data_IF_599403936516
#
_entry.id   IF_599403936516
#
_cell.length_a   1.000
_cell.length_b   1.000
_cell.length_c   1.000
_cell.angle_alpha   90.00
_cell.angle_beta   90.00
_cell.angle_gamma   90.00
#
_symmetry.space_group_name_H-M   'P 1'
#
loop_
_entity.id
_entity.type
_entity.pdbx_description
1 polymer ?
#
# COMPACT_ATOMS: atom_id res chain seq x y z
N UNK A 1 -44.37 27.37 5.66
CA UNK A 1 -43.61 26.20 6.22
C UNK A 1 -42.47 26.90 6.86
N UNK A 2 -42.05 25.95 7.70
CA UNK A 2 -40.96 26.31 9.22
C UNK A 2 -39.68 25.79 8.18
N UNK A 3 -38.71 26.84 8.18
CA UNK A 3 -37.33 26.62 7.82
C UNK A 3 -36.40 26.17 9.37
N UNK A 4 -36.03 24.67 9.01
CA UNK A 4 -35.09 24.20 10.46
C UNK A 4 -33.59 24.06 9.62
N UNK A 5 -32.27 24.43 9.74
CA UNK A 5 -31.13 24.21 10.18
C UNK A 5 -30.71 23.43 10.64
N UNK A 6 -29.57 22.66 10.27
CA UNK A 6 -28.42 23.30 11.09
C UNK A 6 -27.17 23.22 10.63
N UNK A 7 -26.43 24.37 11.02
CA UNK A 7 -25.09 24.63 10.77
C UNK A 7 -24.00 23.59 11.68
N UNK A 8 -22.91 22.90 11.43
CA UNK A 8 -22.07 22.30 11.60
C UNK A 8 -20.72 23.04 11.55
N UNK A 9 -20.33 23.48 12.47
CA UNK A 9 -18.56 24.52 12.85
C UNK A 9 -17.89 22.95 12.78
N UNK A 10 -16.81 23.10 11.92
CA UNK A 10 -15.69 22.61 12.55
C UNK A 10 -14.34 23.81 12.55
N UNK A 11 -14.01 23.99 13.82
CA UNK A 11 -13.46 25.18 14.05
C UNK A 11 -12.04 24.77 13.92
N UNK A 12 -11.30 25.56 12.93
CA UNK A 12 -9.82 25.58 12.61
C UNK A 12 -9.32 26.58 13.93
N UNK A 13 -8.45 25.75 15.01
CA UNK A 13 -7.69 26.46 15.90
C UNK A 13 -6.35 26.76 15.33
N UNK A 14 -6.05 27.85 14.68
CA UNK A 14 -4.71 28.65 14.62
C UNK A 14 -4.57 29.70 15.64
N UNK A 15 -3.10 28.59 16.02
CA UNK A 15 -2.04 29.00 17.01
C UNK A 15 -0.99 30.07 16.16
N UNK A 16 -0.70 31.33 16.51
CA UNK A 16 -0.06 32.49 15.94
C UNK A 16 1.65 32.26 16.69
N UNK A 17 2.29 32.06 15.61
CA UNK A 17 3.61 33.01 15.63
C UNK A 17 4.45 33.03 14.12
N UNK A 18 5.28 34.32 14.33
CA UNK A 18 5.61 34.66 13.34
C UNK A 18 7.10 34.03 12.33
N UNK A 19 6.27 34.06 11.02
CA UNK A 19 7.55 33.63 9.87
C UNK A 19 6.71 34.57 8.59
N UNK A 20 7.26 35.28 7.57
CA UNK A 20 6.17 35.41 6.64
C UNK A 20 6.46 34.25 5.30
N UNK A 21 5.57 33.21 6.08
CA UNK A 21 5.09 32.39 5.07
C UNK A 21 4.51 32.66 3.79
N UNK A 22 5.34 32.32 2.56
CA UNK A 22 4.72 32.79 1.65
C UNK A 22 3.38 32.41 1.34
N UNK A 23 2.52 32.85 0.22
CA UNK A 23 0.96 31.84 0.65
C UNK A 23 0.91 30.64 1.00
N UNK A 24 0.52 29.67 1.43
CA UNK A 24 0.65 28.15 1.56
C UNK A 24 -0.47 27.92 0.48
N UNK A 25 -0.06 27.94 -0.59
CA UNK A 25 -1.47 27.39 -1.63
C UNK A 25 -1.03 25.54 -1.31
N UNK A 26 -2.60 25.55 -0.81
CA UNK A 26 -3.43 24.07 -0.60
C UNK A 26 -3.25 23.64 -1.90
N UNK A 27 -2.66 22.17 -2.51
CA UNK A 27 -2.73 21.69 -3.00
C UNK A 27 -4.14 21.75 -3.23
N UNK A 28 -5.04 21.91 -4.55
CA UNK A 28 -6.12 21.95 -4.34
C UNK A 28 -6.74 20.14 -5.12
N UNK A 29 -5.55 19.39 -4.64
CA UNK A 29 -6.11 18.02 -5.25
C UNK A 29 -5.35 17.19 -4.35
N UNK A 30 -5.65 16.26 -3.51
CA UNK A 30 -4.92 15.55 -2.62
C UNK A 30 -5.61 14.55 -2.58
N UNK A 31 -4.68 13.31 -2.34
CA UNK A 31 -5.36 11.83 -2.80
C UNK A 31 -4.39 10.73 -1.80
N UNK A 32 -5.18 9.75 -0.94
CA UNK A 32 -4.62 8.55 -0.71
C UNK A 32 -3.23 7.76 -1.65
N UNK A 33 -2.01 7.77 -1.03
CA UNK A 33 -1.34 6.83 -1.43
C UNK A 33 -1.95 5.38 -2.69
N UNK A 34 -1.62 5.64 -3.56
CA UNK A 34 -2.29 4.47 -4.41
C UNK A 34 -3.33 4.87 -5.31
N UNK A 35 -4.08 5.69 -5.24
CA UNK A 35 -4.93 6.80 -6.12
C UNK A 35 -4.30 7.38 -6.88
N UNK A 36 -5.27 7.67 -8.13
CA UNK A 36 -4.58 7.70 -9.54
C UNK A 36 -5.29 9.38 -8.81
N UNK A 37 -4.94 10.18 -10.02
CA UNK A 37 -4.98 11.64 -10.37
C UNK A 37 -4.95 12.31 -11.68
N UNK A 38 -5.57 12.87 -12.14
CA UNK A 38 -5.27 13.31 -13.47
C UNK A 38 -4.97 15.20 -13.25
N UNK A 39 -3.73 14.89 -14.45
CA UNK A 39 -3.34 16.71 -14.75
C UNK A 39 -2.71 16.37 -16.31
N UNK A 40 -3.57 17.13 -17.36
CA UNK A 40 -3.13 17.53 -18.46
C UNK A 40 -3.36 16.59 -19.14
N UNK A 41 -4.22 15.62 -19.28
CA UNK A 41 -4.46 13.95 -19.61
C UNK A 41 -3.21 12.86 -19.70
N UNK A 42 -2.62 12.99 -18.53
CA UNK A 42 -1.74 12.48 -17.72
C UNK A 42 -2.43 11.63 -15.98
N UNK A 43 -2.38 10.65 -16.65
CA UNK A 43 -2.97 10.18 -15.30
C UNK A 43 -1.54 9.58 -14.02
N UNK A 44 -1.51 10.43 -12.93
CA UNK A 44 -0.56 9.76 -11.83
C UNK A 44 -0.84 8.69 -11.02
N UNK A 45 -0.72 7.88 -10.11
CA UNK A 45 -0.30 7.07 -8.89
C UNK A 45 0.97 7.05 -8.33
N UNK A 46 0.93 7.59 -7.49
CA UNK A 46 2.35 7.74 -6.32
C UNK A 46 2.07 6.96 -4.61
N UNK A 47 2.89 5.80 -4.91
CA UNK A 47 2.85 4.63 -3.69
C UNK A 47 4.44 4.54 -3.42
N UNK A 48 3.94 3.75 -1.86
CA UNK A 48 5.61 3.46 -1.47
C UNK A 48 6.85 4.56 -1.14
N UNK A 49 6.08 5.62 -0.41
CA UNK A 49 6.98 6.47 0.46
C UNK A 49 7.94 5.96 1.44
N UNK A 50 8.89 5.50 1.04
CA UNK A 50 9.81 5.08 2.51
C UNK A 50 11.01 4.87 2.58
N UNK A 51 11.61 4.28 3.79
CA UNK A 51 13.06 4.18 3.29
C UNK A 51 13.39 3.34 2.36
N UNK A 52 14.48 3.83 1.61
CA UNK A 52 15.21 2.64 0.89
C UNK A 52 16.60 2.65 0.96
N UNK A 53 17.20 1.42 0.48
CA UNK A 53 18.35 0.88 0.80
C UNK A 53 19.02 0.81 -0.60
N UNK A 54 18.77 1.57 -1.73
CA UNK A 54 18.99 1.67 -2.86
C UNK A 54 20.44 2.54 -3.20
N UNK A 55 21.38 2.17 -3.79
CA UNK A 55 22.43 2.85 -3.58
C UNK A 55 23.14 4.39 -4.28
N UNK A 56 21.76 4.70 -3.92
CA UNK A 56 22.46 6.52 -4.23
C UNK A 56 22.79 7.11 -3.34
N UNK A 57 23.56 8.19 -3.79
CA UNK A 57 24.28 9.03 -3.16
C UNK A 57 23.52 9.86 -2.26
N UNK A 58 23.79 10.50 -1.05
CA UNK A 58 22.21 10.90 -0.31
C UNK A 58 23.44 10.75 1.38
N UNK A 59 23.55 12.20 2.08
CA UNK A 59 23.84 12.58 3.15
C UNK A 59 23.23 12.10 4.52
N UNK A 60 21.51 12.03 4.26
CA UNK A 60 20.61 11.96 5.44
C UNK A 60 20.04 10.25 5.49
N UNK A 61 18.87 9.95 5.29
CA UNK A 61 18.03 8.90 5.04
C UNK A 61 17.81 8.77 3.93
N UNK A 62 18.13 7.84 2.86
CA UNK A 62 17.33 8.00 1.41
C UNK A 62 15.80 7.42 1.41
N UNK A 63 14.86 8.13 0.85
CA UNK A 63 13.42 7.88 0.78
C UNK A 63 13.62 7.66 -0.71
N UNK A 64 12.29 6.81 -0.68
CA UNK A 64 12.17 6.23 -2.18
C UNK A 64 10.36 6.40 -2.38
N UNK A 65 9.92 6.79 -4.07
CA UNK A 65 8.47 6.58 -3.89
C UNK A 65 8.44 6.03 -5.08
N UNK A 66 7.33 5.23 -5.44
CA UNK A 66 7.23 4.80 -7.48
C UNK A 66 6.04 5.57 -7.21
N UNK A 67 6.32 6.06 -8.59
CA UNK A 67 5.39 6.65 -9.83
C UNK A 67 5.03 6.05 -10.83
N UNK A 68 3.75 5.96 -11.15
CA UNK A 68 2.75 5.08 -12.02
C UNK A 68 2.39 6.47 -12.60
N UNK A 69 2.68 6.31 -14.32
CA UNK A 69 1.85 7.11 -14.93
C UNK A 69 0.89 6.70 -15.85
N UNK A 70 0.06 7.22 -16.71
CA UNK A 70 -0.98 7.18 -17.50
C UNK A 70 -1.19 8.00 -18.58
N UNK A 71 -1.25 7.76 -19.90
CA UNK A 71 -1.84 8.45 -20.87
C UNK A 71 -2.85 8.66 -21.25
N UNK A 72 -3.90 9.32 -20.39
CA UNK A 72 -5.41 9.92 -20.92
C UNK A 72 -5.42 10.25 -22.14
N UNK A 73 -5.81 9.67 -23.05
CA UNK A 73 -5.92 10.01 -24.46
C UNK A 73 -4.55 10.75 -25.53
N UNK A 74 -3.44 11.60 -24.37
CA UNK A 74 -2.38 11.81 -25.32
C UNK A 74 -1.00 10.84 -24.36
N UNK A 75 0.14 11.18 -25.37
CA UNK A 75 1.40 11.08 -24.47
C UNK A 75 1.51 11.42 -22.97
N UNK A 76 1.93 10.42 -22.04
CA UNK A 76 2.32 11.29 -20.71
C UNK A 76 3.84 11.59 -20.70
N UNK A 77 4.23 12.51 -20.69
CA UNK A 77 5.58 13.17 -20.48
C UNK A 77 5.75 13.66 -18.85
N UNK A 78 6.40 12.98 -18.16
CA UNK A 78 6.02 13.36 -16.68
C UNK A 78 7.23 14.20 -16.31
N UNK A 79 7.13 15.62 -15.73
CA UNK A 79 8.27 15.76 -15.31
C UNK A 79 9.12 15.42 -14.06
N UNK A 80 9.86 14.65 -13.67
CA UNK A 80 9.62 14.10 -12.66
C UNK A 80 10.72 15.05 -11.60
N UNK A 81 11.28 16.33 -11.71
CA UNK A 81 11.68 17.06 -11.42
C UNK A 81 10.71 17.86 -10.35
N UNK A 82 9.35 17.85 -10.60
CA UNK A 82 8.00 18.48 -9.92
C UNK A 82 8.03 17.75 -8.67
N UNK A 83 8.35 16.16 -8.50
CA UNK A 83 7.90 15.54 -7.29
C UNK A 83 9.40 15.76 -6.07
N UNK A 84 8.25 16.00 -5.39
CA UNK A 84 9.01 16.22 -3.70
C UNK A 84 8.55 15.35 -2.95
N UNK A 85 9.42 14.92 -1.65
CA UNK A 85 8.94 14.01 -0.58
C UNK A 85 8.75 15.59 0.55
N UNK A 86 7.87 15.41 1.29
CA UNK A 86 7.20 16.75 2.36
C UNK A 86 6.58 16.20 3.71
N UNK A 87 7.18 16.54 4.54
CA UNK A 87 7.11 15.83 5.76
C UNK A 87 5.51 17.00 6.38
N UNK A 88 4.96 16.36 7.81
CA UNK A 88 3.68 16.93 8.31
C UNK A 88 4.50 18.97 8.44
N UNK A 89 5.43 18.39 8.94
CA UNK A 89 6.20 19.95 9.71
C UNK A 89 6.48 21.10 8.63
N UNK A 90 6.18 20.43 7.21
CA UNK A 90 6.22 21.15 5.94
C UNK A 90 7.79 21.47 5.41
N UNK A 91 8.70 20.75 6.11
CA UNK A 91 9.85 20.22 5.50
C UNK A 91 9.88 19.54 4.12
N UNK A 92 10.13 20.04 2.69
CA UNK A 92 10.49 19.57 1.75
C UNK A 92 11.57 18.95 1.15
N UNK A 93 11.50 18.33 0.41
CA UNK A 93 13.02 17.24 0.03
C UNK A 93 12.87 17.14 -1.43
N UNK A 94 13.59 17.37 -2.43
CA UNK A 94 14.06 17.18 -3.62
C UNK A 94 14.12 16.37 -4.22
N UNK A 95 13.74 15.77 -5.21
CA UNK A 95 14.36 14.34 -5.82
C UNK A 95 15.83 14.75 -6.22
N UNK A 96 16.72 13.39 -6.08
CA UNK A 96 17.70 13.60 -6.08
C UNK A 96 18.28 13.02 -6.86
N UNK A 97 17.20 11.78 -7.06
CA UNK A 97 17.69 10.69 -8.24
C UNK A 97 16.36 9.85 -8.98
N UNK A 98 16.36 9.11 -9.73
CA UNK A 98 15.62 8.27 -10.21
C UNK A 98 14.84 9.21 -11.55
N UNK A 99 13.88 8.26 -12.04
CA UNK A 99 13.09 8.77 -13.36
C UNK A 99 11.99 7.92 -13.29
N UNK A 100 10.87 8.89 -13.37
CA UNK A 100 9.31 8.70 -14.33
C UNK A 100 9.41 8.44 -16.09
N UNK A 101 9.52 7.46 -16.77
CA UNK A 101 9.44 7.80 -17.87
C UNK A 101 7.89 7.92 -18.60
N UNK A 102 7.79 8.52 -19.95
CA UNK A 102 6.72 8.35 -20.13
C UNK A 102 6.07 7.40 -21.12
N UNK A 103 4.85 7.27 -20.98
CA UNK A 103 3.97 6.61 -21.63
C UNK A 103 2.81 7.00 -22.88
N UNK A 104 3.09 6.20 -23.62
CA UNK A 104 2.02 6.10 -25.09
C UNK A 104 1.22 6.34 -24.45
N UNK A 105 -0.60 6.84 -25.69
CA UNK A 105 -1.45 7.11 -25.12
C UNK A 105 -2.62 5.59 -25.09
N UNK A 106 -3.20 5.91 -23.83
CA UNK A 106 -3.46 4.63 -23.27
C UNK A 106 -2.76 3.84 -22.73
N UNK A 107 -1.58 3.96 -22.87
CA UNK A 107 -0.47 2.62 -21.97
C UNK A 107 -0.24 3.32 -20.65
N UNK A 108 0.47 2.55 -19.93
CA UNK A 108 1.18 2.98 -18.89
C UNK A 108 2.81 3.13 -18.47
N UNK A 109 3.46 3.62 -17.61
CA UNK A 109 4.80 3.67 -17.33
C UNK A 109 5.03 3.75 -15.82
N UNK A 110 6.06 3.22 -15.21
CA UNK A 110 6.68 3.78 -13.98
C UNK A 110 8.38 3.37 -13.65
N UNK A 111 8.11 4.28 -12.67
CA UNK A 111 9.13 4.86 -12.26
C UNK A 111 9.66 4.73 -10.98
N UNK A 112 10.85 5.30 -10.04
CA UNK A 112 10.75 5.20 -8.76
C UNK A 112 11.53 6.34 -8.68
N UNK A 113 11.36 7.52 -7.74
CA UNK A 113 12.13 8.29 -7.15
C UNK A 113 12.65 8.02 -5.82
N UNK A 114 13.97 9.15 -5.65
CA UNK A 114 14.33 9.31 -4.46
C UNK A 114 14.61 10.70 -3.47
N UNK A 115 14.66 10.72 -2.41
CA UNK A 115 15.05 11.56 -1.45
C UNK A 115 15.94 11.47 -0.71
N UNK A 116 16.55 12.89 -0.86
CA UNK A 116 18.04 12.78 0.12
C UNK A 116 16.71 13.49 1.57
N UNK A 117 16.29 12.39 2.87
CA UNK A 117 15.97 12.65 4.12
C UNK A 117 16.90 13.17 5.23
N UNK A 118 16.71 14.68 5.53
CA UNK A 118 18.08 15.12 6.14
C UNK A 118 17.65 15.91 7.61
N UNK A 119 15.79 15.81 8.03
CA UNK A 119 15.27 16.02 8.78
C UNK A 119 14.12 15.30 9.17
N UNK A 120 12.84 16.15 9.24
CA UNK A 120 11.78 15.24 9.60
C UNK A 120 11.37 14.50 8.46
N UNK A 121 10.67 13.22 8.81
CA UNK A 121 10.01 12.16 8.25
C UNK A 121 8.74 12.68 7.36
N UNK A 122 9.16 12.69 5.88
CA UNK A 122 8.21 12.92 4.66
C UNK A 122 7.10 11.91 5.19
N UNK A 123 5.89 12.17 4.86
CA UNK A 123 4.47 11.18 5.04
C UNK A 123 4.12 12.10 3.39
N UNK A 124 4.64 12.84 2.65
CA UNK A 124 3.41 12.88 1.27
C UNK A 124 4.89 12.71 0.64
N UNK A 125 3.97 12.92 -0.84
CA UNK A 125 4.75 13.09 -2.12
C UNK A 125 3.81 14.52 -2.80
N UNK A 126 4.28 15.18 -3.32
CA UNK A 126 3.71 16.38 -3.68
C UNK A 126 4.65 16.60 -5.34
N UNK A 127 3.29 16.72 -6.19
CA UNK A 127 3.62 17.44 -7.53
C UNK A 127 3.56 18.76 -7.39
N UNK A 128 4.91 19.65 -7.93
CA UNK A 128 4.20 21.20 -7.30
C UNK A 128 5.30 21.55 -8.85
N UNK A 129 5.25 22.83 -9.46
CA UNK A 129 5.29 23.63 -10.65
C UNK A 129 6.54 24.33 -10.12
N UNK A 130 6.91 24.66 -9.27
CA UNK A 130 8.07 26.18 -8.86
C UNK A 130 6.61 26.93 -8.13
N UNK A 131 5.64 26.91 -8.74
CA UNK A 131 4.98 28.42 -7.75
C UNK A 131 3.40 27.73 -6.72
N UNK A 132 3.32 26.38 -7.32
CA UNK A 132 1.67 26.15 -6.59
C UNK A 132 2.28 24.41 -6.42
N UNK A 133 0.91 23.59 -5.38
CA UNK A 133 1.04 22.27 -5.46
C UNK A 133 0.22 22.25 -6.16
N UNK A 134 0.04 21.17 -7.42
CA UNK A 134 -1.27 20.67 -8.02
C UNK A 134 -1.36 19.56 -7.55
N UNK A 135 -0.62 18.12 -7.11
CA UNK A 135 -0.93 16.92 -6.54
C UNK A 135 -0.09 16.66 -5.65
N UNK A 136 -1.28 15.99 -4.70
CA UNK A 136 -0.60 15.64 -2.99
C UNK A 136 -1.12 14.60 -2.98
N UNK A 137 -0.29 13.16 -2.73
CA UNK A 137 -0.58 11.58 -2.16
C UNK A 137 -0.03 12.23 -0.94
N UNK A 138 -1.00 11.79 -0.09
CA UNK A 138 -0.83 11.69 1.70
C UNK A 138 -1.21 9.77 2.19
N UNK A 139 -0.77 9.53 3.45
CA UNK A 139 -1.23 8.14 3.91
C UNK A 139 -3.07 8.42 4.14
N UNK A 140 -3.99 7.28 4.10
CA UNK A 140 -4.87 7.31 4.04
C UNK A 140 -5.14 6.02 3.28
N UNK A 141 -6.82 5.37 3.42
CA UNK A 141 -7.62 4.87 2.58
C UNK A 141 -7.95 5.52 1.03
N UNK A 142 -7.83 4.60 0.29
CA UNK A 142 -7.94 5.22 -0.91
C UNK A 142 -9.63 4.79 -1.27
N UNK A 143 -10.10 6.17 -1.29
CA UNK A 143 -11.59 6.69 -0.92
C UNK A 143 -12.08 6.32 -2.48
N UNK A 144 -12.82 5.30 -2.34
CA UNK A 144 -13.66 4.92 -3.76
C UNK A 144 -13.47 3.66 -4.94
N UNK A 145 -12.76 2.83 -3.68
CA UNK A 145 -12.34 1.30 -4.55
C UNK A 145 -12.15 0.53 -3.71
N UNK A 146 -13.16 -0.04 -3.31
CA UNK A 146 -13.02 -1.44 -2.84
C UNK A 146 -11.65 -1.81 -3.09
N UNK A 147 -10.80 -2.69 -2.08
CA UNK A 147 -9.66 -3.47 -2.13
C UNK A 147 -9.99 -4.70 -3.01
N UNK A 148 -9.38 -4.36 -4.74
CA UNK A 148 -8.94 -5.22 -5.65
C UNK A 148 -7.90 -5.85 -4.93
N UNK A 149 -7.63 -6.65 -4.05
CA UNK A 149 -6.42 -7.50 -4.01
C UNK A 149 -7.21 -8.81 -4.78
N UNK A 150 -6.89 -9.06 -6.08
CA UNK A 150 -6.69 -10.58 -7.05
C UNK A 150 -5.90 -11.09 -6.15
N UNK A 151 -6.58 -11.72 -4.82
CA UNK A 151 -6.26 -13.10 -4.89
C UNK A 151 -7.29 -14.04 -5.87
N UNK A 152 -6.93 -14.63 -6.68
CA UNK A 152 -7.76 -15.57 -7.45
C UNK A 152 -7.67 -16.95 -6.57
N UNK A 153 -8.86 -17.27 -6.42
CA UNK A 153 -9.84 -18.62 -6.05
C UNK A 153 -11.06 -18.21 -6.13
N UNK A 154 -11.80 -19.19 -7.03
CA UNK A 154 -12.83 -19.89 -7.17
C UNK A 154 -14.13 -19.66 -5.90
N UNK A 155 -15.35 -19.58 -6.44
CA UNK A 155 -17.39 -19.62 -5.76
C UNK A 155 -17.14 -20.21 -4.26
N UNK A 156 -17.72 -19.79 -3.55
CA UNK A 156 -19.14 -19.82 -2.70
C UNK A 156 -19.39 -20.46 -1.34
N UNK A 157 -20.33 -20.60 -1.15
CA UNK A 157 -22.04 -20.19 -0.88
C UNK A 157 -22.71 -19.30 -0.37
N UNK A 158 -23.57 -18.84 -1.35
CA UNK A 158 -24.87 -17.90 -0.55
C UNK A 158 -25.52 -18.23 0.81
N UNK A 159 -25.23 -16.75 1.15
CA UNK A 159 -26.50 -17.02 2.77
C UNK A 159 -27.92 -16.71 2.23
N UNK A 160 -29.37 -17.89 2.76
CA UNK A 160 -30.13 -17.83 1.82
C UNK A 160 -31.53 -16.29 2.57
N UNK A 161 -32.06 -16.26 1.47
CA UNK A 161 -33.26 -15.88 1.68
C UNK A 161 -34.53 -16.39 0.61
N UNK A 162 -35.35 -16.90 1.53
CA UNK A 162 -36.62 -17.50 0.96
C UNK A 162 -37.60 -17.29 -0.40
N UNK A 163 -37.86 -17.82 -1.74
CA UNK A 163 -39.12 -17.65 -1.80
C UNK A 163 -39.56 -19.15 -2.71
N UNK A 164 -40.39 -19.72 -2.20
CA UNK A 164 -41.37 -20.93 -2.66
C UNK A 164 -40.94 -21.13 -4.08
N UNK A 165 -40.84 -22.57 -4.55
CA UNK A 165 -42.07 -23.32 -5.83
C UNK A 165 -41.14 -24.55 -5.94
N UNK A 166 -41.92 -25.75 -5.32
CA UNK A 166 -42.25 -27.17 -6.01
C UNK A 166 -42.47 -27.43 -7.38
N UNK A 167 -42.33 -28.39 -7.88
CA UNK A 167 -41.89 -29.72 -7.37
C UNK A 167 -41.32 -30.72 -7.96
N UNK A 168 -41.59 -32.36 -7.87
CA UNK A 168 -41.25 -33.43 -7.39
C UNK A 168 -40.84 -34.09 -8.40
N UNK A 169 -40.94 -35.57 -7.03
CA UNK A 169 -40.66 -37.03 -7.67
C UNK A 169 -39.39 -37.16 -6.18
N UNK A 170 -40.08 -37.99 -5.25
CA UNK A 170 -40.07 -39.30 -5.21
C UNK A 170 -38.86 -40.23 -6.03
N UNK A 171 -38.07 -41.37 -5.20
CA UNK A 171 -38.65 -42.20 -4.05
C UNK A 171 -37.08 -42.97 -3.77
N UNK A 172 -37.21 -43.74 -2.64
CA UNK A 172 -36.30 -44.84 -2.33
C UNK A 172 -34.98 -44.43 -1.53
N UNK A 173 -34.93 -44.76 -0.27
CA UNK A 173 -33.18 -45.19 0.41
C UNK A 173 -32.96 -47.14 0.12
N UNK A 174 -31.78 -47.09 0.86
CA UNK A 174 -30.85 -46.56 2.14
C UNK A 174 -29.94 -47.32 1.86
N UNK A 175 -28.83 -47.24 3.04
CA UNK A 175 -27.60 -47.80 4.03
C UNK A 175 -26.14 -47.85 3.06
N UNK A 176 -25.48 -47.50 4.31
CA UNK A 176 -23.84 -47.33 4.29
C UNK A 176 -23.45 -46.56 5.62
N UNK A 177 -23.13 -46.86 6.62
CA UNK A 177 -22.75 -46.34 7.59
C UNK A 177 -21.58 -45.93 7.91
N UNK A 178 -21.01 -44.69 8.42
CA UNK A 178 -19.90 -44.25 8.86
C UNK A 178 -19.49 -42.86 9.05
N UNK A 179 -19.39 -42.50 10.10
CA UNK A 179 -19.08 -41.30 10.62
C UNK A 179 -17.28 -41.15 10.95
N UNK A 180 -17.31 -40.11 10.32
CA UNK A 180 -15.87 -39.49 11.14
C UNK A 180 -15.92 -37.73 10.92
N UNK A 181 -15.84 -37.30 11.98
CA UNK A 181 -15.44 -35.82 12.33
C UNK A 181 -14.37 -34.87 11.21
N UNK A 182 -15.17 -33.96 10.71
CA UNK A 182 -14.57 -32.45 10.53
C UNK A 182 -13.44 -32.20 9.77
N UNK A 183 -13.01 -31.82 8.72
CA UNK A 183 -11.69 -31.36 8.00
C UNK A 183 -11.88 -31.56 7.11
N UNK A 184 -12.13 -30.81 5.67
CA UNK A 184 -12.18 -30.15 4.44
C UNK A 184 -11.18 -31.27 3.70
N UNK A 185 -11.90 -31.79 2.27
CA UNK A 185 -11.56 -32.41 1.25
C UNK A 185 -11.13 -31.54 0.36
N UNK A 186 -9.97 -30.95 0.50
CA UNK A 186 -9.21 -29.73 -0.55
C UNK A 186 -8.04 -29.81 0.06
N UNK A 187 -7.36 -30.56 1.34
CA UNK A 187 -6.61 -30.01 1.79
C UNK A 187 -5.30 -31.36 0.65
N UNK A 188 -4.54 -31.46 0.48
CA UNK A 188 -3.10 -32.44 0.10
C UNK A 188 -2.76 -32.56 1.11
N UNK A 189 -2.77 -34.54 1.41
CA UNK A 189 -1.63 -35.16 2.39
C UNK A 189 -0.44 -34.64 2.99
N UNK A 190 -0.55 -34.14 4.10
CA UNK A 190 0.52 -33.91 4.51
C UNK A 190 1.50 -35.14 4.49
N UNK A 191 2.46 -35.47 3.81
CA UNK A 191 3.56 -36.83 4.89
C UNK A 191 4.38 -36.10 5.42
N UNK A 192 4.66 -36.08 6.53
CA UNK A 192 5.52 -35.85 7.52
C UNK A 192 7.39 -36.35 7.01
N UNK A 193 8.20 -35.57 6.62
CA UNK A 193 9.57 -36.70 6.81
C UNK A 193 10.44 -37.23 8.29
N UNK A 194 10.33 -38.68 7.76
CA UNK A 194 11.27 -39.60 8.59
C UNK A 194 12.20 -38.25 9.96
N UNK A 195 11.70 -39.27 11.25
CA UNK A 195 12.58 -38.08 11.97
C UNK A 195 14.09 -38.26 11.79
N UNK A 196 14.92 -37.99 11.90
CA UNK A 196 16.45 -38.01 12.16
C UNK A 196 17.54 -38.84 12.88
N UNK A 197 17.52 -40.06 12.73
CA UNK A 197 18.43 -41.08 13.01
C UNK A 197 19.82 -40.51 13.04
N UNK A 198 19.74 -39.76 14.95
CA UNK A 198 21.62 -39.66 15.08
C UNK A 198 22.27 -40.43 15.30
N UNK A 199 23.30 -40.23 14.40
CA UNK A 199 24.34 -41.66 14.33
C UNK A 199 25.26 -41.76 16.00
N UNK A 200 25.39 -42.32 16.34
CA UNK A 200 26.40 -43.09 17.49
C UNK A 200 28.12 -41.77 17.09
N UNK A 201 28.12 -41.39 16.15
CA UNK A 201 29.58 -40.59 15.43
C UNK A 201 29.34 -39.18 16.15
N UNK A 202 27.53 -38.29 15.45
CA UNK A 202 27.29 -36.87 16.12
C UNK A 202 26.89 -37.14 17.79
N UNK A 203 26.89 -38.06 18.41
CA UNK A 203 27.20 -37.87 20.37
C UNK A 203 28.74 -37.54 20.77
N UNK A 204 29.45 -37.97 19.82
CA UNK A 204 30.91 -37.93 20.04
C UNK A 204 31.54 -36.40 20.17
N UNK A 205 31.28 -35.61 19.20
CA UNK A 205 32.12 -34.29 19.95
C UNK A 205 32.56 -33.56 20.94
N UNK A 206 33.01 -33.35 21.75
CA UNK A 206 33.69 -33.03 22.86
C UNK A 206 33.63 -31.70 22.41
N UNK A 207 33.27 -31.07 23.78
CA UNK A 207 32.46 -29.39 23.42
C UNK A 207 31.96 -29.02 24.95
N UNK A 208 31.28 -30.03 25.05
CA UNK A 208 30.25 -29.70 26.53
C UNK A 208 30.51 -30.32 27.80
N UNK A 209 32.03 -30.15 28.38
CA UNK A 209 32.10 -30.13 29.40
C UNK A 209 33.30 -29.80 29.84
N UNK A 210 33.19 -28.36 30.44
CA UNK A 210 34.09 -27.64 31.29
C UNK A 210 33.70 -26.39 32.33
N UNK A 211 32.73 -26.99 33.21
CA UNK A 211 32.36 -25.93 33.91
C UNK A 211 33.28 -25.83 35.06
N UNK A 212 34.25 -24.77 35.55
CA UNK A 212 35.18 -24.66 36.53
C UNK A 212 35.15 -23.26 37.23
N UNK A 213 34.29 -22.98 37.87
CA UNK A 213 35.09 -21.50 38.58
C UNK A 213 35.77 -21.59 39.05
N UNK A 214 36.77 -19.78 39.22
CA UNK A 214 37.08 -19.50 40.44
C UNK A 214 36.48 -17.73 40.08
N UNK A 215 36.49 -17.26 41.40
CA UNK A 215 37.27 -17.02 42.64
C UNK A 215 38.49 -15.98 41.91
#
# INVERSE_FOLDING_TARGET
>A
MKLVAPVGIAAIVIGLAGATAGPASAANNIKPFGQQEALNEIGYTVKGLHPSSDPVPHNGQLYSATVKVEGLGGWANPITAFFNARAESGVNYRVIAGNVPSAPPGGTATGKLYFDVVGDVPNSVVYNDGMQDLMVWVPGAPIGGTPSEAVDSEEGPVGTSEIISTPPAESAAPAGTGTPTGGNFFAPEVIAPAPFELTPADVAAPGYNSGSGRR
#
